data_IF_712706558368
#
_entry.id   IF_712706558368
#
_cell.length_a   1.000
_cell.length_b   1.000
_cell.length_c   1.000
_cell.angle_alpha   90.00
_cell.angle_beta   90.00
_cell.angle_gamma   90.00
#
_symmetry.space_group_name_H-M   'P 1'
#
loop_
_entity.id
_entity.type
_entity.pdbx_description
1 polymer ?
#
# COMPACT_ATOMS: atom_id res chain seq x y z
N UNK A 1 -4.25 21.42 18.85
CA UNK A 1 -4.93 21.03 17.81
C UNK A 1 -4.62 20.07 16.89
N UNK A 2 -5.00 19.36 16.52
CA UNK A 2 -4.05 18.67 15.24
C UNK A 2 -4.08 19.44 13.82
N UNK A 3 -3.09 19.49 13.46
CA UNK A 3 -2.73 19.71 12.21
C UNK A 3 -4.17 19.08 11.04
N UNK A 4 -5.06 19.85 10.39
CA UNK A 4 -5.71 19.00 9.50
C UNK A 4 -4.98 19.05 7.77
N UNK A 5 -4.87 17.15 7.74
CA UNK A 5 -4.25 17.48 6.38
C UNK A 5 -5.46 17.43 5.14
N UNK A 6 -5.36 18.08 4.04
CA UNK A 6 -6.00 18.47 3.02
C UNK A 6 -6.52 16.71 2.38
N UNK A 7 -7.56 16.80 1.53
CA UNK A 7 -7.89 15.36 1.54
C UNK A 7 -7.11 14.79 0.35
N UNK A 8 -7.08 15.26 -0.58
CA UNK A 8 -5.99 14.85 -0.97
C UNK A 8 -4.60 14.64 -0.60
N UNK A 9 -4.05 14.79 0.52
CA UNK A 9 -2.92 14.52 1.25
C UNK A 9 -2.76 13.19 2.30
N UNK A 10 -3.82 12.84 1.92
CA UNK A 10 -4.17 11.57 2.68
C UNK A 10 -4.25 10.48 1.98
N UNK A 11 -3.43 9.46 1.99
CA UNK A 11 -4.08 7.93 1.85
C UNK A 11 -4.20 6.81 3.28
N UNK A 12 -5.26 6.27 2.54
CA UNK A 12 -5.71 5.00 3.55
C UNK A 12 -5.67 3.98 2.81
N UNK A 13 -4.25 3.27 3.39
CA UNK A 13 -4.00 2.23 2.89
C UNK A 13 -4.06 1.02 3.41
N UNK A 14 -4.21 -0.43 2.81
CA UNK A 14 -3.53 -1.51 3.68
C UNK A 14 -2.71 -1.95 3.25
N UNK A 15 -2.03 -2.97 4.04
CA UNK A 15 -0.68 -4.01 3.42
C UNK A 15 -1.55 -5.85 3.57
N UNK A 16 -1.36 -6.11 2.27
CA UNK A 16 -2.13 -7.33 1.92
C UNK A 16 -0.99 -8.38 1.76
N UNK A 17 -0.93 -9.01 2.13
CA UNK A 17 0.56 -10.16 1.92
C UNK A 17 -0.19 -11.77 2.20
N UNK A 18 0.71 -13.02 1.59
CA UNK A 18 0.38 -14.42 2.11
C UNK A 18 1.35 -14.39 3.36
N UNK A 19 1.08 -15.42 4.05
CA UNK A 19 1.95 -15.98 5.49
C UNK A 19 3.23 -15.53 5.15
N UNK A 20 4.30 -14.55 6.11
CA UNK A 20 5.46 -15.21 5.82
C UNK A 20 6.03 -14.02 4.54
N UNK A 21 5.31 -13.22 3.68
CA UNK A 21 5.57 -12.12 2.85
C UNK A 21 6.52 -11.01 3.63
N UNK A 22 6.77 -11.26 5.03
CA UNK A 22 7.48 -10.18 5.90
C UNK A 22 6.40 -8.41 5.67
N UNK A 23 4.64 -9.05 5.86
CA UNK A 23 4.30 -8.08 6.07
C UNK A 23 4.75 -7.16 7.35
N UNK A 24 4.23 -7.93 8.10
CA UNK A 24 4.78 -6.83 9.76
C UNK A 24 5.81 -6.37 9.86
N UNK A 25 7.52 -7.29 9.02
CA UNK A 25 8.28 -6.57 8.99
C UNK A 25 8.14 -4.95 8.29
N UNK A 26 7.04 -5.29 6.92
CA UNK A 26 7.42 -4.03 6.72
C UNK A 26 6.45 -3.48 6.88
N UNK A 27 5.56 -3.22 7.33
CA UNK A 27 5.13 -2.17 8.54
C UNK A 27 5.81 -1.82 9.76
N UNK A 28 6.55 -2.27 10.10
CA UNK A 28 7.58 -2.00 11.02
C UNK A 28 8.48 -0.66 10.37
N UNK A 29 8.83 -1.31 9.54
CA UNK A 29 9.71 -0.53 8.78
C UNK A 29 9.33 1.05 8.65
N UNK A 30 8.16 0.61 7.71
CA UNK A 30 6.98 2.17 7.23
C UNK A 30 7.32 2.97 8.92
N UNK A 31 6.80 2.55 9.53
CA UNK A 31 6.81 2.78 11.01
C UNK A 31 7.85 3.88 11.54
N UNK A 32 9.30 2.76 11.93
CA UNK A 32 10.55 3.12 11.40
C UNK A 32 10.67 4.45 10.65
N UNK A 33 11.08 4.48 9.20
CA UNK A 33 11.39 5.71 8.58
C UNK A 33 10.29 6.87 8.56
N UNK A 34 9.35 6.49 8.84
CA UNK A 34 8.17 7.64 9.32
C UNK A 34 8.06 8.72 10.59
N UNK A 35 9.01 8.13 11.17
CA UNK A 35 9.86 8.10 12.41
C UNK A 35 8.61 8.13 14.05
N UNK A 36 7.18 7.31 13.45
CA UNK A 36 6.60 7.11 14.44
C UNK A 36 6.96 5.98 15.25
N UNK A 37 8.31 5.29 15.39
CA UNK A 37 8.42 4.46 16.27
C UNK A 37 10.21 4.94 16.48
N UNK A 38 10.85 4.76 17.58
CA UNK A 38 12.06 5.28 16.98
C UNK A 38 12.76 4.24 17.55
N UNK A 39 12.58 3.03 17.48
CA UNK A 39 13.11 1.78 17.17
C UNK A 39 12.48 0.85 16.32
N UNK A 40 13.70 0.21 15.71
CA UNK A 40 12.94 -1.22 15.01
C UNK A 40 12.96 -2.81 15.57
N UNK A 41 11.69 -2.58 15.79
CA UNK A 41 11.56 -4.05 16.39
C UNK A 41 11.53 -5.10 15.44
N UNK A 42 11.82 -6.31 15.99
CA UNK A 42 11.62 -7.78 15.51
C UNK A 42 10.67 -8.77 15.77
N UNK A 43 9.79 -8.98 14.64
CA UNK A 43 8.57 -10.17 14.98
C UNK A 43 9.52 -11.11 15.50
N UNK A 44 10.41 -11.39 15.60
CA UNK A 44 11.19 -13.29 15.78
C UNK A 44 11.26 -13.13 16.90
N UNK A 45 11.87 -11.81 18.05
CA UNK A 45 12.58 -11.16 18.57
C UNK A 45 10.56 -10.82 19.91
N UNK A 46 9.65 -11.18 19.67
CA UNK A 46 8.40 -10.85 20.36
C UNK A 46 8.13 -8.98 20.29
N UNK A 47 9.19 -8.33 19.52
CA UNK A 47 9.49 -6.92 19.86
C UNK A 47 8.58 -6.12 19.04
N UNK A 48 7.95 -6.48 18.33
CA UNK A 48 7.41 -5.96 16.88
C UNK A 48 6.05 -5.08 17.69
N UNK A 49 5.66 -3.87 16.91
CA UNK A 49 4.90 -2.90 17.82
C UNK A 49 3.30 -3.39 17.32
N UNK A 50 2.87 -3.62 16.22
CA UNK A 50 1.60 -3.93 15.59
C UNK A 50 0.80 -5.32 16.43
N UNK A 51 2.18 -6.36 16.24
CA UNK A 51 1.58 -7.82 16.68
C UNK A 51 1.25 -7.52 18.62
N UNK A 52 0.46 -6.80 19.13
CA UNK A 52 0.33 -6.33 20.68
C UNK A 52 -0.08 -7.97 21.22
N UNK A 53 -0.98 -8.64 20.31
CA UNK A 53 -1.31 -9.96 20.93
C UNK A 53 -0.87 -10.76 21.56
N UNK A 54 -0.88 -11.53 22.75
CA UNK A 54 0.23 -12.59 23.04
C UNK A 54 0.34 -13.35 22.03
N UNK A 55 -1.05 -13.95 21.68
CA UNK A 55 -1.27 -15.40 20.43
C UNK A 55 -0.60 -14.69 19.47
N UNK A 56 -0.19 -13.21 19.16
CA UNK A 56 0.28 -12.47 17.48
C UNK A 56 1.95 -13.01 18.00
N UNK A 57 2.04 -12.79 18.84
CA UNK A 57 3.63 -12.73 19.52
C UNK A 57 4.30 -14.74 19.50
N UNK A 58 3.55 -15.49 20.37
CA UNK A 58 3.68 -16.65 20.46
C UNK A 58 3.65 -16.95 18.49
N UNK A 59 2.44 -17.24 17.79
CA UNK A 59 2.69 -17.45 16.63
C UNK A 59 3.00 -16.95 15.54
N UNK A 60 3.39 -15.85 15.46
CA UNK A 60 4.53 -14.94 14.99
C UNK A 60 3.28 -14.48 13.60
N UNK A 61 2.26 -14.74 13.86
CA UNK A 61 1.09 -14.37 12.68
C UNK A 61 0.38 -13.01 13.36
N UNK A 62 0.16 -12.27 12.46
CA UNK A 62 -0.80 -11.37 12.59
C UNK A 62 -2.24 -11.67 12.65
N UNK A 63 -2.92 -11.48 13.78
CA UNK A 63 -4.39 -12.30 13.83
C UNK A 63 -5.43 -10.71 13.68
N UNK A 64 -5.35 -9.78 14.31
CA UNK A 64 -5.84 -8.30 14.05
C UNK A 64 -5.51 -7.54 13.05
N UNK A 65 -6.40 -7.01 12.60
CA UNK A 65 -5.66 -6.01 11.96
C UNK A 65 -5.59 -4.40 13.21
N UNK A 66 -3.93 -3.98 13.03
CA UNK A 66 -4.03 -2.77 13.69
C UNK A 66 -4.20 -1.58 12.35
N UNK A 67 -4.41 -0.36 13.08
CA UNK A 67 -4.97 0.69 12.02
C UNK A 67 -3.91 1.80 13.15
N UNK A 68 -2.60 2.50 12.00
CA UNK A 68 -1.79 3.36 12.63
C UNK A 68 -2.01 4.61 11.53
N UNK A 69 -1.06 5.52 12.00
CA UNK A 69 -1.18 6.61 11.70
C UNK A 69 0.17 7.28 11.61
N UNK A 70 0.86 7.67 10.22
CA UNK A 70 2.19 7.73 10.25
C UNK A 70 1.97 9.30 9.21
N UNK A 71 3.47 9.79 9.05
CA UNK A 71 3.40 11.00 8.43
C UNK A 71 4.73 10.68 7.55
N UNK A 72 4.79 10.83 5.89
CA UNK A 72 5.60 11.05 4.86
C UNK A 72 5.74 11.69 4.01
N UNK A 73 6.46 12.59 3.45
CA UNK A 73 6.34 14.24 2.73
C UNK A 73 5.32 14.94 2.55
N UNK A 74 5.17 15.06 3.87
CA UNK A 74 3.70 15.98 3.92
C UNK A 74 2.50 15.27 3.55
N UNK A 75 2.83 14.54 3.87
CA UNK A 75 1.09 13.13 3.35
C UNK A 75 1.19 12.75 5.21
N UNK A 76 -0.10 12.46 4.95
CA UNK A 76 -0.85 11.60 6.06
C UNK A 76 -1.40 10.15 5.74
N UNK A 77 -0.94 9.20 6.53
CA UNK A 77 -1.08 7.90 6.03
C UNK A 77 -1.47 6.76 6.97
N UNK A 78 -2.33 6.64 6.78
CA UNK A 78 -3.43 5.57 7.94
C UNK A 78 -2.95 4.15 7.23
N UNK A 79 -2.16 3.59 7.99
CA UNK A 79 -2.38 2.13 7.68
C UNK A 79 -3.26 1.13 8.02
N UNK A 80 -3.77 -0.37 7.46
CA UNK A 80 -4.50 -0.77 8.28
C UNK A 80 -3.66 -1.94 7.99
N UNK A 81 -3.59 -3.06 8.84
CA UNK A 81 -2.25 -4.15 8.88
C UNK A 81 -3.47 -5.26 8.36
N UNK A 82 -3.34 -5.72 7.43
CA UNK A 82 -4.84 -6.74 7.32
C UNK A 82 -3.60 -8.25 7.46
N UNK A 83 -4.79 -8.95 8.25
CA UNK A 83 -4.26 -10.42 8.47
C UNK A 83 -3.91 -11.19 6.92
N UNK A 84 -3.00 -11.46 7.29
CA UNK A 84 -2.45 -13.17 6.17
C UNK A 84 -2.36 -14.20 5.86
N UNK A 85 -3.50 -14.39 6.95
CA UNK A 85 -3.92 -16.02 7.15
C UNK A 85 -5.41 -15.95 6.68
N UNK A 86 -5.52 -17.24 5.92
CA UNK A 86 -6.82 -17.27 5.05
C UNK A 86 -8.27 -17.72 6.20
N UNK A 87 -7.53 -18.00 7.57
CA UNK A 87 -8.44 -17.92 8.54
C UNK A 87 -9.53 -16.97 8.85
N UNK A 88 -8.74 -15.76 8.82
CA UNK A 88 -8.94 -14.48 8.98
C UNK A 88 -9.51 -13.25 7.65
N UNK A 89 -10.52 -14.32 6.79
CA UNK A 89 -10.83 -13.89 5.41
C UNK A 89 -11.79 -12.79 5.71
N UNK A 90 -12.64 -12.78 6.75
CA UNK A 90 -13.72 -12.00 6.99
C UNK A 90 -12.96 -10.44 7.33
N UNK A 91 -12.47 -10.86 7.88
CA UNK A 91 -11.42 -9.19 8.67
C UNK A 91 -10.60 -8.84 7.37
N UNK A 92 -9.80 -9.41 6.63
CA UNK A 92 -9.47 -8.64 5.19
C UNK A 92 -10.53 -7.95 4.70
N UNK A 93 -11.33 -8.63 4.36
CA UNK A 93 -12.88 -8.44 3.60
C UNK A 93 -13.22 -6.71 4.23
N UNK A 94 -13.20 -7.10 5.61
CA UNK A 94 -13.80 -5.90 6.03
C UNK A 94 -12.83 -4.59 5.85
N UNK A 95 -11.53 -5.10 5.67
CA UNK A 95 -10.58 -3.93 6.10
C UNK A 95 -10.50 -3.66 4.48
N UNK A 96 -10.32 -4.16 3.57
CA UNK A 96 -10.58 -3.31 2.17
C UNK A 96 -11.75 -2.48 1.71
N UNK A 97 -12.87 -2.89 2.53
CA UNK A 97 -14.19 -2.39 2.34
C UNK A 97 -13.68 -0.68 3.02
N UNK A 98 -12.70 -0.52 3.67
CA UNK A 98 -12.73 0.59 4.20
C UNK A 98 -11.32 1.10 4.04
N UNK A 99 -10.53 0.58 2.99
CA UNK A 99 -9.21 1.25 2.12
C UNK A 99 -9.33 1.66 1.16
N UNK A 100 -8.75 2.79 0.59
CA UNK A 100 -8.88 3.52 -0.43
C UNK A 100 -7.94 2.69 -1.50
N UNK A 101 -6.05 2.55 -0.94
CA UNK A 101 -5.76 1.30 -1.85
C UNK A 101 -4.75 0.43 -1.03
N UNK A 102 -4.12 -0.38 -1.76
CA UNK A 102 -3.74 -1.31 -0.75
C UNK A 102 -1.69 -1.21 -1.38
N UNK A 103 -1.18 -1.74 -0.87
CA UNK A 103 0.14 -2.42 -1.08
C UNK A 103 0.46 -3.69 -1.37
N UNK A 104 0.49 -4.28 -2.28
CA UNK A 104 0.23 -6.42 -2.20
C UNK A 104 1.95 -6.75 -2.27
N UNK A 105 2.02 -7.32 -0.74
CA UNK A 105 3.40 -7.75 -0.84
C UNK A 105 3.87 -9.63 -1.34
N UNK A 106 4.86 -9.55 -1.60
CA UNK A 106 4.96 -10.67 -2.72
C UNK A 106 6.25 -10.80 -2.12
N UNK A 107 6.51 -12.37 -1.84
CA UNK A 107 7.60 -13.00 -1.15
C UNK A 107 8.76 -13.11 -2.82
N UNK A 108 10.04 -12.80 -2.47
CA UNK A 108 10.67 -12.74 -3.86
C UNK A 108 11.29 -14.19 -4.52
N UNK A 109 10.97 -15.41 -3.40
CA UNK A 109 11.54 -16.41 -3.42
C UNK A 109 10.15 -17.44 -3.73
N UNK A 110 8.88 -17.25 -3.06
CA UNK A 110 7.60 -17.42 -3.11
C UNK A 110 6.84 -17.44 -4.21
N UNK A 111 6.99 -16.07 -4.65
CA UNK A 111 6.37 -15.50 -5.58
C UNK A 111 4.76 -15.41 -4.92
N UNK A 112 3.71 -15.83 -6.17
CA UNK A 112 2.20 -15.66 -6.20
C UNK A 112 2.02 -17.18 -5.30
N UNK A 113 1.04 -16.97 -4.28
CA UNK A 113 0.94 -18.69 -3.43
C UNK A 113 -0.55 -18.50 -3.77
N UNK A 114 -1.28 -19.28 -3.62
CA UNK A 114 -2.51 -19.56 -3.31
C UNK A 114 -3.29 -18.55 -2.58
N UNK A 115 -2.79 -18.84 -1.21
CA UNK A 115 -3.52 -17.79 -0.27
C UNK A 115 -3.04 -16.15 -0.78
N UNK A 116 -2.38 -15.44 -1.69
CA UNK A 116 -2.05 -14.44 -2.64
C UNK A 116 -3.17 -14.28 -3.78
N UNK A 117 -3.61 -15.03 -4.37
CA UNK A 117 -5.21 -15.36 -5.23
C UNK A 117 -5.87 -14.51 -4.52
N UNK A 118 -6.27 -15.33 -3.36
CA UNK A 118 -7.66 -15.27 -2.50
C UNK A 118 -7.66 -14.18 -2.01
N UNK A 119 -6.74 -13.28 -1.42
CA UNK A 119 -6.71 -11.58 -0.97
C UNK A 119 -6.84 -10.85 -2.34
N UNK A 120 -5.83 -11.48 -3.12
CA UNK A 120 -6.61 -10.63 -4.27
C UNK A 120 -7.18 -10.27 -4.97
N UNK A 121 -8.13 -11.83 -5.07
CA UNK A 121 -9.49 -11.92 -5.92
C UNK A 121 -10.58 -10.78 -4.65
N UNK A 122 -10.03 -11.20 -3.09
CA UNK A 122 -10.85 -10.13 -2.48
C UNK A 122 -10.94 -8.56 -2.92
N UNK A 123 -10.10 -7.92 -3.29
CA UNK A 123 -9.22 -6.71 -4.00
C UNK A 123 -9.98 -6.20 -4.50
N UNK A 124 -10.15 -6.97 -6.17
CA UNK A 124 -10.97 -6.92 -6.97
C UNK A 124 -11.95 -6.84 -6.59
N UNK A 125 -12.90 -7.46 -5.82
CA UNK A 125 -14.24 -8.31 -5.80
C UNK A 125 -14.25 -6.06 -4.91
N UNK A 126 -13.75 -5.69 -4.71
CA UNK A 126 -13.75 -4.28 -3.96
C UNK A 126 -13.01 -3.02 -4.74
N UNK A 127 -12.83 -3.62 -6.65
CA UNK A 127 -12.06 -2.22 -7.12
C UNK A 127 -11.08 -1.94 -6.19
N UNK A 128 -10.23 -2.06 -5.68
CA UNK A 128 -9.17 -1.23 -4.78
C UNK A 128 -8.12 -1.21 -5.57
N UNK A 129 -7.71 -0.08 -5.53
CA UNK A 129 -5.90 0.21 -6.40
C UNK A 129 -4.97 -0.39 -5.85
N UNK A 130 -3.96 -0.47 -6.24
CA UNK A 130 -2.81 -1.33 -5.49
C UNK A 130 -1.43 -0.91 -6.26
N UNK A 131 -0.49 -1.75 -5.53
CA UNK A 131 0.95 -0.90 -5.76
C UNK A 131 1.67 -2.77 -5.44
N UNK A 132 2.50 -3.05 -5.92
CA UNK A 132 2.90 -4.43 -5.63
C UNK A 132 4.23 -4.44 -5.14
N UNK A 133 5.24 -4.84 -4.09
CA UNK A 133 5.81 -4.71 -3.44
C UNK A 133 6.60 -6.23 -3.23
N UNK A 134 7.81 -6.76 -3.97
CA UNK A 134 8.34 -7.90 -4.24
C UNK A 134 9.35 -7.55 -3.58
N UNK A 135 8.94 -8.62 -1.86
CA UNK A 135 9.96 -8.51 -0.95
C UNK A 135 10.84 -9.47 -0.54
N UNK A 136 11.95 -9.77 0.36
CA UNK A 136 12.77 -10.66 0.37
C UNK A 136 13.99 -10.68 -0.67
N UNK A 137 14.40 -9.46 -1.54
CA UNK A 137 14.95 -9.78 -2.32
C UNK A 137 16.83 -10.23 -2.07
N UNK A 138 16.38 -10.22 -0.82
CA UNK A 138 17.79 -10.50 -0.09
C UNK A 138 18.49 -12.37 0.24
N UNK A 139 17.10 -13.07 0.00
CA UNK A 139 16.91 -14.14 0.18
C UNK A 139 17.62 -15.08 -0.63
N UNK A 140 18.50 -16.56 -0.69
CA UNK A 140 18.52 -17.01 -1.43
C UNK A 140 17.55 -17.40 -2.35
N UNK A 141 17.01 -17.54 -3.68
CA UNK A 141 16.26 -18.09 -4.51
C UNK A 141 15.23 -16.73 -5.18
N UNK A 142 15.82 -15.65 -4.52
CA UNK A 142 15.17 -14.55 -4.86
C UNK A 142 14.85 -14.00 -6.41
N UNK A 143 13.58 -14.44 -7.08
CA UNK A 143 13.61 -13.89 -8.21
C UNK A 143 12.72 -13.02 -8.17
N UNK A 144 12.84 -11.70 -8.73
CA UNK A 144 12.33 -10.83 -9.52
C UNK A 144 11.10 -11.08 -10.61
N UNK A 145 11.96 -11.00 -11.66
CA UNK A 145 11.56 -11.64 -12.77
C UNK A 145 10.30 -12.43 -13.03
N UNK A 146 10.77 -14.15 -11.77
CA UNK A 146 9.63 -14.99 -11.76
C UNK A 146 8.53 -14.69 -11.58
N UNK A 147 8.69 -13.79 -10.26
CA UNK A 147 7.63 -13.06 -9.29
C UNK A 147 6.08 -12.15 -10.81
N UNK A 148 6.88 -11.39 -11.33
CA UNK A 148 6.47 -10.69 -12.03
C UNK A 148 5.75 -11.47 -13.08
N UNK A 149 6.34 -12.42 -13.80
CA UNK A 149 5.60 -13.46 -14.16
C UNK A 149 4.57 -14.42 -13.82
N UNK A 150 4.62 -14.94 -12.49
CA UNK A 150 3.19 -15.56 -11.44
C UNK A 150 2.60 -14.72 -11.33
N UNK A 151 2.48 -13.33 -11.19
CA UNK A 151 1.60 -12.44 -10.86
C UNK A 151 0.89 -12.45 -12.59
N UNK A 152 1.30 -12.24 -13.42
CA UNK A 152 0.50 -12.07 -14.74
C UNK A 152 -0.20 -13.53 -15.09
N UNK A 153 0.20 -14.69 -14.59
CA UNK A 153 -0.48 -15.92 -15.58
C UNK A 153 -1.10 -16.35 -14.12
N UNK A 154 -1.02 -15.98 -12.60
CA UNK A 154 -1.62 -16.69 -12.07
C UNK A 154 -2.67 -15.17 -11.83
N UNK A 155 -2.20 -13.97 -11.26
CA UNK A 155 -3.17 -13.12 -10.91
C UNK A 155 -3.84 -12.71 -12.23
N UNK A 156 -3.92 -12.85 -13.03
CA UNK A 156 -4.26 -12.22 -14.64
C UNK A 156 -4.10 -10.43 -14.52
N UNK A 157 -2.81 -10.08 -13.88
CA UNK A 157 -2.61 -8.55 -13.51
C UNK A 157 -1.69 -8.24 -14.56
N UNK A 158 -2.52 -7.01 -15.19
CA UNK A 158 -1.53 -6.39 -16.02
C UNK A 158 -0.49 -5.40 -14.95
N UNK A 159 0.99 -6.34 -14.71
CA UNK A 159 1.89 -5.45 -13.82
C UNK A 159 2.85 -4.75 -14.74
N UNK A 160 3.25 -3.71 -14.05
CA UNK A 160 4.20 -2.35 -14.06
C UNK A 160 5.38 -2.65 -13.75
N UNK A 161 6.37 -2.90 -13.59
CA UNK A 161 7.53 -3.07 -12.74
C UNK A 161 8.30 -1.22 -13.17
N UNK A 162 8.20 -0.58 -11.81
CA UNK A 162 9.22 0.47 -11.61
C UNK A 162 10.37 0.78 -11.48
N UNK A 163 10.64 -0.36 -11.35
CA UNK A 163 12.14 -0.76 -10.64
C UNK A 163 12.41 -2.24 -11.05
N UNK A 164 14.09 -2.18 -11.68
CA UNK A 164 14.69 -3.92 -11.82
C UNK A 164 15.73 -3.60 -10.51
N UNK A 165 16.02 -4.95 -9.67
CA UNK A 165 16.84 -5.48 -9.04
C UNK A 165 18.49 -5.29 -9.57
N UNK A 166 19.38 -4.45 -8.30
CA UNK A 166 20.89 -4.13 -8.19
C UNK A 166 21.39 -5.50 -8.08
N UNK A 167 21.74 -6.41 -8.18
CA UNK A 167 22.00 -7.43 -7.67
C UNK A 167 20.88 -8.70 -6.94
N UNK A 168 21.17 -9.80 -6.55
CA UNK A 168 20.04 -11.13 -6.40
C UNK A 168 20.71 -11.46 -4.84
N UNK A 169 19.50 -12.01 -4.28
CA UNK A 169 20.14 -13.21 -2.51
C UNK A 169 21.15 -12.05 -1.70
N UNK A 170 22.02 -12.54 -1.52
CA UNK A 170 23.08 -12.04 -0.25
C UNK A 170 23.62 -10.60 -1.18
N UNK A 171 23.86 -10.32 -2.05
CA UNK A 171 24.81 -9.79 -3.02
C UNK A 171 23.49 -8.58 -3.91
N UNK A 172 22.24 -8.36 -3.31
CA UNK A 172 21.19 -7.75 -3.65
C UNK A 172 21.80 -6.43 -2.59
N UNK A 173 21.71 -5.21 -3.07
CA UNK A 173 22.41 -3.63 -2.87
C UNK A 173 21.94 -2.62 -2.80
N UNK A 174 20.65 -2.85 -3.97
CA UNK A 174 20.07 -1.77 -4.26
C UNK A 174 18.64 -1.76 -5.71
N UNK A 175 18.40 -0.79 -6.05
CA UNK A 175 17.69 -1.29 -7.23
C UNK A 175 18.31 0.21 -8.64
N UNK A 176 17.39 -0.06 -9.18
CA UNK A 176 17.43 0.91 -10.61
C UNK A 176 16.21 1.44 -10.80
N UNK A 177 16.04 2.73 -9.82
CA UNK A 177 14.61 3.42 -10.84
C UNK A 177 14.54 3.64 -12.52
N UNK A 178 13.53 2.69 -12.95
CA UNK A 178 13.09 3.08 -14.56
C UNK A 178 12.63 4.82 -14.89
N UNK A 179 12.03 4.73 -13.50
CA UNK A 179 10.94 6.36 -13.98
C UNK A 179 12.15 7.25 -13.94
N UNK A 180 13.69 7.42 -13.28
CA UNK A 180 14.49 8.45 -13.02
C UNK A 180 15.84 7.81 -14.03
N UNK A 181 15.31 6.40 -14.71
CA UNK A 181 16.92 5.65 -15.25
C UNK A 181 18.16 6.24 -14.04
N UNK A 182 17.76 5.67 -13.05
CA UNK A 182 19.13 6.24 -12.10
C UNK A 182 19.19 4.66 -10.81
N UNK A 183 20.30 4.33 -10.72
CA UNK A 183 20.72 3.52 -10.21
C UNK A 183 21.02 3.88 -8.48
N UNK A 184 20.25 3.35 -7.90
CA UNK A 184 19.73 3.53 -5.84
C UNK A 184 20.44 2.59 -5.47
N UNK A 185 21.69 2.45 -4.64
CA UNK A 185 22.57 1.92 -3.99
C UNK A 185 22.51 2.62 -2.27
N UNK A 186 21.92 1.41 -1.51
CA UNK A 186 21.43 1.71 -0.09
C UNK A 186 23.24 1.58 0.64
N UNK A 187 22.68 2.35 1.90
CA UNK A 187 23.95 2.21 2.54
C UNK A 187 23.67 1.01 4.01
N UNK A 188 23.87 -0.19 3.94
CA UNK A 188 23.72 -0.81 4.76
C UNK A 188 24.05 -0.83 6.30
N UNK A 189 25.57 0.28 6.58
CA UNK A 189 25.69 0.97 7.89
C UNK A 189 24.39 1.84 8.33
N UNK A 190 23.61 2.40 7.60
CA UNK A 190 22.87 3.33 8.06
C UNK A 190 21.22 2.96 8.35
N UNK A 191 21.32 1.65 8.57
CA UNK A 191 19.92 1.10 8.00
C UNK A 191 19.02 1.54 7.12
N UNK A 192 19.73 1.76 5.90
CA UNK A 192 18.98 2.03 4.44
C UNK A 192 18.46 3.23 4.72
N UNK A 193 19.18 4.16 5.79
CA UNK A 193 18.41 5.95 5.69
C UNK A 193 19.24 6.25 4.42
N UNK A 194 20.36 6.02 4.12
CA UNK A 194 20.89 6.62 3.39
C UNK A 194 21.16 5.88 2.23
N UNK A 195 21.17 6.46 0.89
CA UNK A 195 21.58 5.82 -0.49
C UNK A 195 22.42 6.97 -0.97
N UNK A 196 23.07 6.04 -2.30
CA UNK A 196 23.78 7.24 -3.42
C UNK A 196 22.54 6.54 -4.66
N UNK A 197 22.31 8.05 -5.22
CA UNK A 197 21.87 7.86 -6.73
C UNK A 197 23.28 8.05 -7.82
N UNK A 198 23.94 6.89 -8.47
CA UNK A 198 24.29 6.85 -9.42
C UNK A 198 24.06 6.51 -11.03
N UNK A 199 24.89 6.53 -11.97
CA UNK A 199 24.48 5.90 -13.16
C UNK A 199 24.16 4.92 -13.30
N UNK A 200 23.70 3.95 -14.40
CA UNK A 200 22.97 2.75 -14.54
C UNK A 200 24.23 1.91 -14.67
N UNK A 201 24.70 0.78 -13.72
CA UNK A 201 25.77 -0.12 -14.55
C UNK A 201 25.83 -0.39 -16.11
N UNK A 202 26.71 -0.40 -16.76
CA UNK A 202 26.66 -1.30 -18.35
C UNK A 202 26.32 -2.51 -18.60
N UNK A 203 26.50 -3.65 -18.00
CA UNK A 203 25.76 -4.57 -17.78
C UNK A 203 24.21 -4.71 -17.65
N UNK A 204 23.63 -3.17 -17.05
CA UNK A 204 22.04 -3.70 -16.67
C UNK A 204 21.44 -2.75 -17.42
N UNK A 205 22.29 -1.91 -18.28
CA UNK A 205 21.64 -0.91 -19.42
C UNK A 205 20.84 -1.19 -20.27
N UNK A 206 21.26 -2.53 -20.72
CA UNK A 206 20.52 -2.99 -22.02
C UNK A 206 19.02 -3.47 -21.55
N UNK A 207 18.81 -3.92 -20.26
CA UNK A 207 17.63 -4.68 -19.39
C UNK A 207 17.03 -3.09 -18.86
N UNK A 208 17.86 -2.03 -18.70
CA UNK A 208 17.00 -1.23 -17.91
C UNK A 208 16.21 -0.65 -18.98
N UNK A 209 17.63 -0.28 -20.15
CA UNK A 209 16.21 0.21 -21.34
C UNK A 209 14.94 -0.48 -21.85
N UNK A 210 15.26 -1.75 -21.92
CA UNK A 210 13.92 -2.97 -22.56
C UNK A 210 12.40 -2.34 -21.51
N UNK A 211 13.05 -2.78 -20.00
CA UNK A 211 12.05 -2.55 -19.27
C UNK A 211 11.59 -0.89 -19.06
N UNK A 212 12.22 -0.08 -19.42
CA UNK A 212 11.68 1.08 -19.62
C UNK A 212 11.17 1.72 -20.77
N UNK A 213 11.25 0.98 -22.28
CA UNK A 213 10.32 1.25 -23.19
C UNK A 213 9.31 0.45 -23.21
N UNK A 214 9.10 -0.48 -22.40
CA UNK A 214 7.36 -1.52 -21.98
C UNK A 214 6.80 -0.30 -21.05
N UNK A 215 7.90 -0.08 -19.86
CA UNK A 215 7.07 1.21 -18.17
C UNK A 215 6.46 2.44 -19.43
N UNK A 216 7.11 3.09 -20.24
CA UNK A 216 6.45 4.08 -21.50
C UNK A 216 5.57 3.59 -22.38
N UNK A 217 5.59 2.63 -22.76
CA UNK A 217 4.18 2.07 -23.80
C UNK A 217 2.75 2.12 -23.07
N UNK A 218 3.02 1.13 -21.81
CA UNK A 218 1.94 1.19 -21.29
C UNK A 218 1.90 2.41 -20.04
N UNK A 219 2.56 3.41 -19.98
CA UNK A 219 2.02 4.45 -19.15
C UNK A 219 1.57 6.04 -20.61
N UNK A 220 2.37 5.49 -21.80
CA UNK A 220 1.03 6.19 -22.50
C UNK A 220 0.31 5.94 -22.84
N UNK A 221 -0.57 5.16 -22.61
CA UNK A 221 -1.81 4.93 -22.79
C UNK A 221 -2.70 5.54 -22.03
N UNK A 222 -2.28 6.08 -20.80
CA UNK A 222 -3.10 6.67 -19.80
C UNK A 222 -3.31 8.29 -20.12
N UNK A 223 -2.14 8.62 -20.71
CA UNK A 223 -2.18 10.16 -20.85
C UNK A 223 -1.74 10.55 -22.47
N UNK A 224 -2.55 10.88 -23.36
CA UNK A 224 -1.99 11.41 -24.67
C UNK A 224 -1.05 12.23 -24.64
N UNK A 225 -0.89 13.35 -24.14
CA UNK A 225 0.08 14.43 -24.04
C UNK A 225 1.68 13.01 -23.67
N UNK A 226 1.92 11.95 -22.89
CA UNK A 226 2.47 11.72 -23.00
C UNK A 226 3.03 10.44 -24.18
N UNK A 227 1.74 9.90 -24.95
CA UNK A 227 1.90 9.07 -25.97
C UNK A 227 2.27 9.97 -27.34
N UNK A 228 2.27 11.38 -27.18
CA UNK A 228 1.91 12.12 -28.97
C UNK A 228 3.99 12.07 -27.96
N UNK A 229 4.35 13.20 -26.80
CA UNK A 229 5.96 13.03 -26.72
C UNK A 229 6.91 11.65 -26.90
N UNK A 230 6.25 10.46 -26.78
CA UNK A 230 7.10 9.33 -27.09
C UNK A 230 6.74 8.84 -28.19
N UNK A 231 5.93 8.80 -28.66
CA UNK A 231 5.98 8.82 -30.45
C UNK A 231 7.04 9.60 -31.25
N UNK A 232 6.90 11.00 -31.30
CA UNK A 232 7.92 12.08 -31.47
C UNK A 232 9.84 11.54 -31.18
N UNK A 233 9.67 11.23 -30.02
CA UNK A 233 10.96 11.07 -29.38
C UNK A 233 11.20 11.56 -28.68
N UNK A 234 10.00 13.04 -28.02
CA UNK A 234 10.50 14.00 -27.48
C UNK A 234 10.72 13.69 -26.00
N UNK A 235 11.91 14.67 -24.91
CA UNK A 235 12.56 14.53 -24.21
C UNK A 235 11.01 14.59 -23.01
N UNK A 236 11.24 13.74 -22.19
CA UNK A 236 9.88 12.83 -21.53
C UNK A 236 9.83 13.15 -19.43
N UNK A 237 9.25 14.20 -18.88
CA UNK A 237 9.69 14.03 -17.61
C UNK A 237 9.50 13.32 -16.69
N UNK A 238 10.03 12.77 -15.32
CA UNK A 238 10.07 11.83 -14.90
C UNK A 238 8.02 12.10 -14.10
N UNK A 239 7.94 13.15 -13.95
CA UNK A 239 6.91 13.76 -13.33
C UNK A 239 5.38 13.72 -14.20
N UNK A 240 5.91 13.10 -15.59
CA UNK A 240 4.68 13.04 -16.39
C UNK A 240 4.70 12.02 -17.13
N UNK A 241 5.49 11.12 -16.18
CA UNK A 241 5.09 9.07 -16.00
C UNK A 241 4.64 9.17 -14.97
N UNK A 242 4.98 9.83 -14.13
CA UNK A 242 4.52 9.23 -12.85
C UNK A 242 3.32 9.88 -12.67
N UNK A 243 2.53 10.50 -13.62
CA UNK A 243 1.43 11.62 -13.48
C UNK A 243 0.16 10.19 -14.43
N UNK A 244 0.59 9.80 -15.25
CA UNK A 244 0.07 8.85 -16.39
C UNK A 244 0.13 7.18 -15.48
N UNK A 245 0.96 6.56 -14.82
CA UNK A 245 1.07 5.47 -14.01
C UNK A 245 0.21 5.67 -12.78
N UNK A 246 -0.07 6.75 -12.20
CA UNK A 246 -1.47 7.02 -11.26
C UNK A 246 -2.62 6.75 -11.98
N UNK A 247 -2.83 7.28 -12.88
CA UNK A 247 -4.29 7.54 -13.88
C UNK A 247 -4.51 5.77 -13.99
N UNK A 248 -3.41 4.83 -14.27
CA UNK A 248 -3.63 3.63 -15.09
C UNK A 248 -3.81 3.14 -13.67
N UNK A 249 -3.25 3.32 -12.14
CA UNK A 249 -3.14 3.04 -10.92
C UNK A 249 -4.84 2.68 -10.41
N UNK A 250 -5.31 4.24 -10.20
CA UNK A 250 -6.50 4.59 -9.91
C UNK A 250 -7.71 3.49 -10.65
N UNK A 251 -7.56 3.65 -11.89
CA UNK A 251 -8.18 2.64 -12.93
C UNK A 251 -8.35 1.63 -12.48
N UNK A 252 -7.60 0.86 -11.77
CA UNK A 252 -7.31 -0.53 -11.53
C UNK A 252 -6.71 -1.27 -12.70
N UNK A 253 -5.93 -0.73 -13.86
CA UNK A 253 -6.00 -0.96 -15.24
C UNK A 253 -4.31 -1.82 -15.51
N UNK A 254 -3.58 -1.30 -14.51
CA UNK A 254 -2.52 -1.36 -14.08
C UNK A 254 -1.81 -1.78 -12.78
N UNK A 255 -0.90 -2.58 -12.53
CA UNK A 255 -0.47 -2.83 -10.87
C UNK A 255 1.17 -2.45 -11.37
N UNK A 256 1.81 -1.03 -10.55
CA UNK A 256 2.81 -0.84 -10.26
C UNK A 256 3.50 -1.68 -9.71
N UNK A 257 5.12 -2.23 -9.93
CA UNK A 257 5.76 -3.49 -8.96
C UNK A 257 6.86 -2.53 -8.50
N UNK A 258 7.50 -2.73 -7.46
CA UNK A 258 8.58 -2.06 -6.79
C UNK A 258 9.26 -3.21 -6.09
N UNK A 259 10.34 -2.96 -5.49
CA UNK A 259 10.76 -3.93 -4.97
C UNK A 259 12.08 -3.92 -3.34
N UNK A 260 12.07 -5.10 -3.08
CA UNK A 260 13.29 -4.39 -2.09
C UNK A 260 13.69 -5.56 -0.74
N UNK A 261 13.98 -5.29 0.33
CA UNK A 261 14.33 -6.32 1.35
C UNK A 261 13.62 -4.97 2.84
N UNK A 262 12.33 -5.42 3.45
CA UNK A 262 12.32 -5.25 4.94
C UNK A 262 13.41 -5.65 5.91
N UNK A 263 13.70 -6.50 5.34
CA UNK A 263 14.86 -7.33 6.33
C UNK A 263 16.08 -6.51 6.26
N UNK A 264 16.55 -6.30 5.30
CA UNK A 264 17.96 -5.51 5.28
C UNK A 264 18.12 -3.72 5.04
N UNK A 265 16.31 -3.44 5.42
CA UNK A 265 15.88 -1.77 5.43
C UNK A 265 16.10 -1.14 3.61
N UNK A 266 16.17 -1.90 2.70
CA UNK A 266 16.53 -1.69 1.34
C UNK A 266 15.18 -1.50 0.68
N UNK A 267 14.44 -0.10 -0.15
CA UNK A 267 13.26 -0.25 -0.70
C UNK A 267 12.53 0.29 -0.26
N UNK A 268 12.32 0.36 0.93
CA UNK A 268 11.04 0.83 1.69
C UNK A 268 10.68 1.93 1.71
N UNK A 269 11.78 3.43 1.54
CA UNK A 269 11.30 4.85 1.44
C UNK A 269 10.91 4.65 -0.13
N UNK A 270 11.09 3.95 -1.06
CA UNK A 270 10.73 4.16 -2.19
C UNK A 270 8.76 3.60 -2.43
N UNK A 271 8.70 2.57 -1.63
CA UNK A 271 7.86 2.05 -1.43
C UNK A 271 6.99 3.55 -0.86
N UNK A 272 7.16 3.97 0.05
CA UNK A 272 6.66 5.17 1.16
C UNK A 272 6.65 5.88 -0.38
N UNK A 273 7.48 6.88 -1.02
CA UNK A 273 6.97 7.35 -1.89
C UNK A 273 6.06 6.93 -3.38
N UNK A 274 6.02 6.00 -3.42
CA UNK A 274 5.19 4.95 -4.34
C UNK A 274 3.87 5.04 -4.27
N UNK A 275 3.86 5.07 -2.53
CA UNK A 275 2.53 5.40 -2.01
C UNK A 275 1.57 6.75 -2.24
N UNK A 276 2.14 7.59 -2.09
CA UNK A 276 2.17 8.85 -2.48
C UNK A 276 1.68 8.94 -3.89
N UNK A 277 2.75 8.60 -4.61
CA UNK A 277 2.35 8.87 -5.63
C UNK A 277 1.32 8.46 -6.94
N UNK A 278 1.41 6.71 -6.21
CA UNK A 278 0.45 6.20 -7.71
C UNK A 278 -0.94 5.81 -6.38
N UNK A 279 -1.01 5.62 -5.03
CA UNK A 279 -2.22 5.22 -4.44
C UNK A 279 -3.60 6.22 -4.37
N UNK A 280 -4.46 6.09 -3.95
CA UNK A 280 -5.50 7.30 -4.04
C UNK A 280 -5.56 7.69 -2.82
N UNK A 281 -6.04 8.93 -2.93
CA UNK A 281 -6.26 9.72 -1.95
C UNK A 281 -8.10 9.43 -1.58
N UNK A 282 -8.22 9.79 -0.05
CA UNK A 282 -10.02 9.78 -0.32
C UNK A 282 -10.95 10.84 -1.19
N UNK A 283 -10.27 11.86 -1.55
CA UNK A 283 -10.76 12.52 -2.78
C UNK A 283 -10.89 11.71 -4.61
N UNK A 284 -9.79 10.84 -4.52
CA UNK A 284 -10.40 10.21 -5.98
C UNK A 284 -11.00 8.96 -5.44
N UNK A 285 -11.41 8.66 -4.39
CA UNK A 285 -12.48 7.28 -4.60
C UNK A 285 -14.19 7.79 -5.11
N UNK A 286 -14.87 7.05 -5.38
CA UNK A 286 -16.22 7.08 -5.94
C UNK A 286 -16.62 7.45 -4.44
N UNK A 287 -17.89 8.89 -4.23
CA UNK A 287 -19.10 9.13 -3.39
C UNK A 287 -19.40 7.94 -3.04
N UNK A 288 -19.68 7.46 -1.16
CA UNK A 288 -20.03 5.95 -1.01
C UNK A 288 -21.89 5.94 -1.37
N UNK A 289 -22.14 4.94 -1.71
CA UNK A 289 -23.72 4.66 -1.59
C UNK A 289 -24.12 3.63 -0.38
N UNK A 290 -25.32 3.70 -0.41
CA UNK A 290 -26.05 3.24 0.91
C UNK A 290 -27.40 3.53 0.84
N UNK A 291 -28.32 2.75 1.64
CA UNK A 291 -29.82 3.06 1.87
C UNK A 291 -30.56 3.40 3.04
N UNK A 292 -30.89 4.40 2.78
CA UNK A 292 -31.76 5.41 3.66
C UNK A 292 -32.71 4.20 4.53
N UNK A 293 -32.66 4.05 5.63
CA UNK A 293 -33.06 2.73 6.31
C UNK A 293 -34.99 3.75 6.46
N UNK A 294 -35.21 4.63 5.83
CA UNK A 294 -36.64 5.02 6.25
C UNK A 294 -37.17 4.84 4.76
N UNK A 295 -36.89 5.26 3.81
CA UNK A 295 -37.18 5.50 2.50
C UNK A 295 -37.13 4.03 1.64
N UNK A 296 -35.83 3.37 1.83
CA UNK A 296 -35.34 2.06 1.42
C UNK A 296 -35.06 2.45 -0.06
N UNK A 297 -34.60 4.34 -0.18
CA UNK A 297 -34.13 4.54 -1.60
C UNK A 297 -32.70 4.47 -1.75
N UNK A 298 -31.67 4.59 -2.63
CA UNK A 298 -30.52 4.40 -2.34
C UNK A 298 -30.18 5.79 -2.58
N UNK A 299 -29.06 6.52 -1.77
CA UNK A 299 -28.45 7.64 -1.55
C UNK A 299 -26.74 7.36 -1.41
N UNK A 300 -26.46 8.46 -2.33
CA UNK A 300 -25.14 8.85 -2.16
C UNK A 300 -24.82 10.05 -1.44
N UNK A 301 -23.28 9.39 -0.87
CA UNK A 301 -22.22 10.27 -0.15
C UNK A 301 -21.32 11.00 -1.04
N UNK A 302 -21.13 12.13 -1.12
CA UNK A 302 -19.84 13.15 -1.33
C UNK A 302 -18.72 12.96 -0.51
N UNK A 303 -17.88 12.94 -0.74
CA UNK A 303 -16.67 13.15 0.06
C UNK A 303 -15.93 14.73 0.09
N UNK A 304 -17.07 15.13 1.08
CA UNK A 304 -16.81 16.77 1.96
C UNK A 304 -17.46 16.75 3.01
N UNK A 305 -16.56 17.90 3.68
CA UNK A 305 -17.29 18.04 5.52
C UNK A 305 -18.82 18.57 5.27
N UNK A 306 -19.03 19.38 4.36
CA UNK A 306 -20.36 19.62 4.31
C UNK A 306 -21.78 18.77 4.13
N UNK A 307 -21.15 17.44 3.86
CA UNK A 307 -22.19 16.29 3.85
C UNK A 307 -22.71 15.92 5.04
N UNK A 308 -23.65 15.15 5.30
CA UNK A 308 -24.32 14.48 6.60
C UNK A 308 -22.81 13.81 7.01
N UNK A 309 -22.77 13.41 8.33
CA UNK A 309 -21.80 13.09 8.88
C UNK A 309 -22.32 11.36 8.46
N UNK A 310 -21.11 10.59 7.57
CA UNK A 310 -21.32 9.34 7.54
C UNK A 310 -19.84 8.25 7.73
N UNK A 311 -20.15 7.28 8.56
CA UNK A 311 -18.83 6.31 8.70
C UNK A 311 -19.16 4.88 8.43
N UNK A 312 -18.42 4.01 8.88
CA UNK A 312 -18.26 2.65 8.52
C UNK A 312 -17.36 2.35 9.90
N UNK A 313 -18.39 1.44 10.81
CA UNK A 313 -17.21 1.35 12.02
C UNK A 313 -16.89 -0.19 11.15
N UNK A 314 -15.76 -0.85 11.65
CA UNK A 314 -15.16 -1.93 10.64
C UNK A 314 -14.70 -2.78 11.66
N UNK A 315 -14.00 -2.38 13.05
CA UNK A 315 -13.00 -2.73 13.63
C UNK A 315 -13.84 -2.55 15.28
N UNK A 316 -14.19 -3.31 16.49
CA UNK A 316 -14.26 -3.10 17.86
C UNK A 316 -13.10 -3.96 18.49
N UNK A 317 -12.90 -3.11 19.66
CA UNK A 317 -11.44 -3.48 20.16
C UNK A 317 -11.71 -3.02 21.81
N UNK A 318 -11.36 -4.17 22.79
CA UNK A 318 -11.76 -3.90 23.76
C UNK A 318 -10.00 -3.49 24.49
N UNK A 319 -10.09 -2.10 24.87
CA UNK A 319 -8.79 -1.82 25.73
C UNK A 319 -8.87 -2.06 27.19
N UNK A 320 -7.90 -2.40 27.69
CA UNK A 320 -7.63 -2.63 29.43
C UNK A 320 -7.71 -1.29 30.10
N UNK A 321 -7.63 -0.40 29.38
CA UNK A 321 -7.36 1.31 29.64
C UNK A 321 -8.52 2.14 29.46
N UNK A 322 -8.83 1.95 28.47
CA UNK A 322 -9.99 3.10 27.85
C UNK A 322 -11.26 2.02 27.61
N UNK A 323 -11.47 0.69 27.59
CA UNK A 323 -12.21 -0.30 27.12
C UNK A 323 -12.81 -0.08 25.89
N UNK A 324 -14.00 -0.14 25.38
CA UNK A 324 -14.38 -0.39 24.21
C UNK A 324 -14.02 0.45 23.40
N UNK A 325 -13.02 0.12 22.51
CA UNK A 325 -12.45 1.26 20.82
C UNK A 325 -13.44 0.52 19.71
N UNK A 326 -13.89 1.53 19.24
CA UNK A 326 -14.39 1.52 18.30
C UNK A 326 -14.06 2.13 17.14
N UNK A 327 -13.62 1.09 15.79
CA UNK A 327 -12.86 1.99 14.97
C UNK A 327 -13.60 2.16 13.95
N UNK A 328 -13.40 3.33 13.04
CA UNK A 328 -14.46 3.48 11.85
C UNK A 328 -13.84 4.49 10.93
N UNK A 329 -14.29 4.54 9.31
CA UNK A 329 -13.98 5.08 8.70
C UNK A 329 -15.07 6.06 8.25
N UNK A 330 -14.67 7.40 8.14
CA UNK A 330 -15.72 8.89 7.80
C UNK A 330 -15.68 9.04 6.15
N UNK A 331 -16.58 8.72 5.69
CA UNK A 331 -16.99 8.80 4.42
C UNK A 331 -17.32 10.34 3.75
N UNK A 332 -18.45 11.34 5.06
CA UNK A 332 -18.65 12.04 4.62
C UNK A 332 -18.80 12.85 5.88
N UNK A 333 -18.83 14.44 6.37
CA UNK A 333 -19.07 15.41 7.07
C UNK A 333 -18.08 15.09 8.15
N UNK A 334 -18.83 15.80 9.62
CA UNK A 334 -17.65 15.74 10.71
C UNK A 334 -18.46 15.70 11.66
N UNK A 335 -17.93 14.82 12.41
CA UNK A 335 -18.27 14.82 13.86
C UNK A 335 -17.58 15.33 14.82
N UNK A 336 -18.23 16.03 16.07
CA UNK A 336 -17.15 16.26 17.31
C UNK A 336 -17.38 15.41 18.51
N UNK A 337 -16.24 14.84 19.16
CA UNK A 337 -16.26 14.43 20.38
C UNK A 337 -17.19 15.22 21.22
N UNK A 338 -18.00 14.16 21.74
CA UNK A 338 -19.36 14.18 22.65
C UNK A 338 -20.43 14.53 22.12
N UNK A 339 -20.91 14.49 20.78
CA UNK A 339 -21.51 14.17 19.83
C UNK A 339 -22.43 13.20 19.71
N UNK A 340 -23.99 12.53 19.50
CA UNK A 340 -24.59 11.56 19.43
C UNK A 340 -24.84 11.51 17.71
N UNK A 341 -24.41 10.38 17.52
CA UNK A 341 -24.48 9.72 16.23
C UNK A 341 -25.70 8.99 15.68
N UNK A 342 -26.38 8.42 14.67
CA UNK A 342 -27.15 7.41 14.40
C UNK A 342 -26.79 6.41 14.33
N UNK A 343 -26.43 4.94 14.88
CA UNK A 343 -26.11 3.79 14.16
C UNK A 343 -27.34 3.16 13.31
N UNK A 344 -27.21 3.56 12.27
CA UNK A 344 -28.64 3.53 10.68
C UNK A 344 -28.86 2.06 10.69
N UNK A 345 -28.08 0.87 11.26
CA UNK A 345 -28.25 -0.84 11.44
C UNK A 345 -29.21 -0.91 12.56
N UNK A 346 -28.90 0.21 13.88
CA UNK A 346 -29.56 -1.00 14.62
C UNK A 346 -31.33 0.43 15.40
N UNK A 347 -30.42 1.46 14.70
CA UNK A 347 -31.74 2.57 14.97
C UNK A 347 -31.39 3.34 16.69
N UNK A 348 -30.51 2.94 17.17
CA UNK A 348 -30.00 3.71 18.40
C UNK A 348 -29.03 4.98 17.75
N UNK A 349 -29.21 5.81 19.09
CA UNK A 349 -28.70 7.00 19.22
C UNK A 349 -27.34 6.50 20.03
N UNK A 350 -26.01 6.40 19.30
CA UNK A 350 -24.74 6.47 20.10
C UNK A 350 -24.29 7.68 20.13
N UNK A 351 -23.10 7.37 21.76
CA UNK A 351 -22.06 8.99 22.00
C UNK A 351 -20.61 8.99 21.60
N UNK A 352 -20.36 9.53 20.96
CA UNK A 352 -18.95 9.81 20.44
C UNK A 352 -18.12 10.20 21.22
#
# INVERSE_FOLDING_TARGET
MSKRYPLNKIRNIGIMAHIDAGKTTTTERVLFYTGRVHRMGEVHEGSATMDWMEQEKERGITITSAATTCFWNDHQINIIDTPGHVDFTAEVERSLRVLDGAVALFCAVGGVEPQSETVWHQANKYKVPRIAFVNKMDRIGADFYNVLEMMKIRLGARVLPLQIPLGEGDLFTGLIDLVKMKAIIYNDSSLGSKWIEQEIPRDLEDKANEYRTNLLDVASEFDDHLMEKYFENREIDSAEISAAIRKGTLRNEIVPVLLGSAFKNKGIQRLLDAVIDYLPAPSDIPPVVGVDPRSETEVSRKVSDDEPFTALAFKIMTDPYVGKLTFFRVYAGVAKAGSYVLNANSGKKERL
#
